data_IF_199684476252
#
_entry.id   IF_199684476252
#
_cell.length_a   1.000
_cell.length_b   1.000
_cell.length_c   1.000
_cell.angle_alpha   90.00
_cell.angle_beta   90.00
_cell.angle_gamma   90.00
#
_symmetry.space_group_name_H-M   'P 1'
#
loop_
_entity.id
_entity.type
_entity.pdbx_description
1 polymer ?
#
# COMPACT_ATOMS: atom_id res chain seq x y z
N UNK A 1 -27.29 -9.34 4.29
CA UNK A 1 -26.43 -9.19 5.76
C UNK A 1 -25.49 -8.33 5.83
N UNK A 2 -24.43 -7.87 5.07
CA UNK A 2 -23.30 -6.76 5.37
C UNK A 2 -23.75 -5.63 5.83
N UNK A 3 -25.15 -5.11 4.95
CA UNK A 3 -25.45 -4.27 5.56
C UNK A 3 -26.19 -3.89 7.15
N UNK A 4 -26.98 -5.01 7.27
CA UNK A 4 -27.49 -5.36 8.83
C UNK A 4 -26.44 -5.03 9.86
N UNK A 5 -25.36 -6.04 9.60
CA UNK A 5 -24.06 -6.18 10.71
C UNK A 5 -24.12 -4.29 10.80
N UNK A 6 -23.67 -3.66 10.04
CA UNK A 6 -22.78 -2.18 10.04
C UNK A 6 -23.88 -1.50 10.70
N UNK A 7 -25.19 -1.36 10.81
CA UNK A 7 -25.87 -0.71 11.49
C UNK A 7 -26.13 -0.91 12.88
N UNK A 8 -26.12 -2.41 13.13
CA UNK A 8 -25.92 -2.99 14.22
C UNK A 8 -24.92 -2.43 15.27
N UNK A 9 -24.08 -2.66 14.25
CA UNK A 9 -22.53 -1.29 14.92
C UNK A 9 -22.59 -0.42 15.17
N UNK A 10 -23.02 0.15 14.55
CA UNK A 10 -23.02 1.98 14.83
C UNK A 10 -24.10 2.37 15.90
N UNK A 11 -25.14 0.87 15.81
CA UNK A 11 -25.67 1.49 17.33
C UNK A 11 -24.93 1.14 18.60
N UNK A 12 -24.56 0.12 18.83
CA UNK A 12 -23.94 -0.01 19.48
C UNK A 12 -22.39 0.61 20.35
N UNK A 13 -21.99 1.43 19.08
CA UNK A 13 -21.39 2.67 19.10
C UNK A 13 -22.11 3.34 19.78
N UNK A 14 -23.38 3.84 19.07
CA UNK A 14 -23.83 5.00 20.04
C UNK A 14 -24.54 4.61 21.21
N UNK A 15 -24.62 3.11 21.90
CA UNK A 15 -24.99 2.79 23.14
C UNK A 15 -23.40 3.50 24.03
N UNK A 16 -22.36 3.72 23.60
CA UNK A 16 -21.24 3.75 24.18
C UNK A 16 -21.06 4.95 24.53
N UNK A 17 -21.33 5.93 23.24
CA UNK A 17 -21.40 7.37 23.51
C UNK A 17 -22.14 7.74 24.54
N UNK A 18 -23.45 6.86 24.81
CA UNK A 18 -24.28 7.63 25.92
C UNK A 18 -23.77 6.99 27.21
N UNK A 19 -22.57 6.25 27.52
CA UNK A 19 -22.19 5.68 28.36
C UNK A 19 -23.25 4.55 29.24
N UNK A 20 -24.13 3.72 28.43
CA UNK A 20 -25.11 3.44 28.80
C UNK A 20 -24.71 1.51 29.08
N UNK A 21 -24.39 1.46 30.65
CA UNK A 21 -23.72 0.43 31.54
C UNK A 21 -23.86 -0.78 30.76
N UNK A 22 -23.23 -1.98 31.18
CA UNK A 22 -23.54 -3.46 30.04
C UNK A 22 -24.55 -4.12 30.60
N UNK A 23 -24.28 -4.28 31.79
CA UNK A 23 -25.94 -4.73 32.67
C UNK A 23 -27.20 -4.30 32.22
N UNK A 24 -27.02 -2.37 32.20
CA UNK A 24 -28.36 -2.64 31.62
C UNK A 24 -28.86 -3.20 30.52
N UNK A 25 -28.06 -2.98 29.54
CA UNK A 25 -28.43 -3.77 28.20
C UNK A 25 -28.56 -4.76 28.44
N UNK A 26 -27.70 -5.50 29.12
CA UNK A 26 -28.84 -6.99 29.53
C UNK A 26 -29.73 -7.27 30.15
N UNK A 27 -30.17 -6.59 31.24
CA UNK A 27 -31.64 -6.61 31.54
C UNK A 27 -32.43 -5.86 30.76
N UNK A 28 -32.14 -5.22 29.81
CA UNK A 28 -33.02 -4.89 28.83
C UNK A 28 -33.17 -6.07 27.43
N UNK A 29 -31.85 -6.83 27.74
CA UNK A 29 -32.44 -8.10 26.96
C UNK A 29 -33.12 -9.34 27.13
N UNK A 30 -33.07 -9.40 28.64
CA UNK A 30 -33.88 -9.89 29.48
C UNK A 30 -35.07 -9.94 29.79
N UNK A 31 -35.44 -8.66 29.58
CA UNK A 31 -36.98 -8.49 29.70
C UNK A 31 -37.31 -8.82 28.07
N UNK A 32 -36.92 -8.54 27.02
CA UNK A 32 -37.36 -9.23 25.85
C UNK A 32 -37.40 -10.15 25.79
N UNK A 33 -36.72 -11.04 26.20
CA UNK A 33 -36.76 -12.63 26.41
C UNK A 33 -37.68 -13.18 27.20
N UNK A 34 -37.94 -12.95 28.30
CA UNK A 34 -39.16 -12.42 29.28
C UNK A 34 -40.64 -12.56 29.03
N UNK A 35 -40.34 -11.56 28.21
CA UNK A 35 -42.22 -11.05 27.38
C UNK A 35 -41.62 -11.08 26.01
N UNK A 36 -41.67 -12.05 25.06
CA UNK A 36 -41.56 -11.84 23.49
C UNK A 36 -42.17 -10.82 22.87
N UNK A 37 -43.36 -10.75 23.17
CA UNK A 37 -44.63 -10.25 22.54
C UNK A 37 -44.41 -8.50 22.69
N UNK A 38 -43.41 -8.10 23.43
CA UNK A 38 -43.28 -6.63 23.51
C UNK A 38 -42.43 -6.64 22.29
N UNK A 39 -41.63 -7.58 21.95
CA UNK A 39 -40.68 -7.17 21.05
C UNK A 39 -41.32 -7.18 19.75
N UNK A 40 -41.83 -7.92 19.44
CA UNK A 40 -42.87 -8.25 18.65
C UNK A 40 -43.68 -7.06 18.18
N UNK A 41 -44.52 -6.37 19.67
CA UNK A 41 -45.35 -5.13 19.21
C UNK A 41 -44.05 -3.89 18.61
N UNK A 42 -42.90 -3.70 19.35
CA UNK A 42 -42.08 -2.72 19.53
C UNK A 42 -42.00 -2.80 17.38
N UNK A 43 -41.91 -4.19 16.97
CA UNK A 43 -41.14 -4.28 15.41
C UNK A 43 -42.95 -4.13 14.76
N UNK A 44 -43.91 -4.25 14.97
CA UNK A 44 -45.07 -4.36 14.16
C UNK A 44 -45.27 -2.41 14.09
N UNK A 45 -46.03 -2.51 12.16
CA UNK A 45 -46.01 -1.34 12.29
C UNK A 45 -47.89 -0.38 12.58
N UNK A 46 -48.40 -1.76 12.86
CA UNK A 46 -49.73 -1.54 14.05
C UNK A 46 -50.31 -0.95 14.95
N UNK A 47 -48.90 -0.94 15.87
CA UNK A 47 -48.73 -0.45 17.06
C UNK A 47 -48.57 1.09 16.70
N UNK A 48 -48.93 2.32 17.19
CA UNK A 48 -49.18 3.72 17.30
C UNK A 48 -47.04 3.90 18.11
N UNK A 49 -46.16 5.00 17.85
CA UNK A 49 -45.12 4.92 18.00
C UNK A 49 -45.55 5.67 20.00
N UNK A 50 -46.63 6.61 20.12
CA UNK A 50 -46.88 6.89 21.19
C UNK A 50 -47.41 5.75 22.16
N UNK A 51 -47.79 4.75 21.76
CA UNK A 51 -48.13 3.54 22.65
C UNK A 51 -46.77 2.63 23.25
N UNK A 52 -45.90 2.78 22.16
CA UNK A 52 -44.64 2.19 22.12
C UNK A 52 -43.56 2.38 23.26
N UNK A 53 -43.89 4.28 23.18
CA UNK A 53 -42.81 4.97 23.72
C UNK A 53 -43.81 5.08 25.36
N UNK A 54 -44.72 4.58 25.82
CA UNK A 54 -45.66 4.71 26.86
C UNK A 54 -44.92 3.64 27.72
N UNK A 55 -44.84 2.65 26.73
CA UNK A 55 -44.71 0.99 27.51
C UNK A 55 -42.94 0.82 27.72
N UNK A 56 -42.00 1.64 27.06
CA UNK A 56 -40.44 2.05 27.25
C UNK A 56 -40.47 2.91 28.70
N UNK A 57 -41.12 3.76 28.69
CA UNK A 57 -41.57 4.69 29.74
C UNK A 57 -41.58 3.63 31.15
N UNK A 58 -42.15 2.63 31.22
CA UNK A 58 -42.83 1.91 32.23
C UNK A 58 -42.30 0.84 32.64
N UNK A 59 -41.62 0.29 31.54
CA UNK A 59 -41.04 -1.20 31.58
C UNK A 59 -39.53 -1.03 31.43
N UNK A 60 -38.65 0.08 31.47
CA UNK A 60 -37.58 0.05 31.07
C UNK A 60 -36.73 0.92 31.75
N UNK A 61 -35.60 0.41 32.18
CA UNK A 61 -34.56 1.69 32.96
C UNK A 61 -34.39 3.10 31.80
N UNK A 62 -34.08 3.93 33.03
CA UNK A 62 -34.49 5.17 32.54
C UNK A 62 -33.07 5.77 31.63
N UNK A 63 -32.20 4.56 31.79
CA UNK A 63 -30.89 5.65 31.22
C UNK A 63 -30.87 4.92 29.61
N UNK A 64 -31.72 4.15 29.54
CA UNK A 64 -31.96 3.28 27.91
C UNK A 64 -33.21 3.32 26.89
N UNK A 65 -34.02 4.07 27.56
CA UNK A 65 -35.06 4.66 27.40
C UNK A 65 -35.18 5.56 25.71
N UNK A 66 -34.43 6.67 25.79
CA UNK A 66 -33.85 7.32 24.83
C UNK A 66 -33.77 6.73 23.68
N UNK A 67 -32.69 5.66 23.69
CA UNK A 67 -32.40 5.03 22.99
C UNK A 67 -33.45 3.82 22.04
N UNK A 68 -34.21 3.31 23.15
CA UNK A 68 -34.89 2.78 22.58
C UNK A 68 -36.20 3.22 21.29
N UNK A 69 -36.35 4.02 22.05
CA UNK A 69 -37.67 5.36 21.08
C UNK A 69 -36.98 5.78 20.01
N UNK A 70 -35.74 5.83 19.82
CA UNK A 70 -35.27 5.84 18.67
C UNK A 70 -34.96 4.61 17.94
N UNK A 71 -34.70 3.54 18.41
CA UNK A 71 -34.68 1.88 17.80
C UNK A 71 -36.13 1.74 17.27
N UNK A 72 -37.49 2.03 17.72
CA UNK A 72 -38.97 1.88 17.54
C UNK A 72 -39.22 2.83 16.37
N UNK A 73 -38.80 4.68 16.41
CA UNK A 73 -39.02 5.70 15.22
C UNK A 73 -38.33 5.11 14.44
N UNK A 74 -37.10 4.27 14.38
CA UNK A 74 -36.69 3.75 13.08
C UNK A 74 -36.96 2.60 12.53
N UNK A 75 -37.61 1.08 13.22
CA UNK A 75 -37.62 0.40 13.06
C UNK A 75 -36.60 -0.45 13.47
N UNK A 76 -36.32 -0.62 13.37
CA UNK A 76 -34.64 -0.99 13.86
C UNK A 76 -34.82 -2.21 14.50
N UNK A 77 -35.93 -2.12 16.32
CA UNK A 77 -35.56 -3.29 16.97
C UNK A 77 -35.49 -4.66 16.84
N UNK A 78 -36.23 -4.91 15.50
CA UNK A 78 -35.73 -6.41 15.05
C UNK A 78 -33.92 -6.72 15.05
N UNK A 79 -33.23 -5.89 15.53
CA UNK A 79 -31.32 -5.70 15.34
C UNK A 79 -30.88 -5.43 16.96
N UNK A 80 -31.84 -5.88 17.61
CA UNK A 80 -31.38 -5.70 19.27
C UNK A 80 -30.53 -6.60 19.88
N UNK A 81 -31.04 -8.32 18.99
CA UNK A 81 -29.82 -9.00 19.64
C UNK A 81 -28.33 -8.77 18.91
N UNK A 82 -28.43 -9.00 17.23
CA UNK A 82 -27.00 -8.34 17.10
C UNK A 82 -26.57 -7.35 17.67
N UNK A 83 -27.16 -6.05 18.02
CA UNK A 83 -27.40 -4.75 18.55
C UNK A 83 -25.96 -5.27 20.31
N UNK A 84 -26.32 -6.59 20.86
CA UNK A 84 -26.21 -6.84 22.19
C UNK A 84 -24.84 -7.66 21.85
N UNK A 85 -24.58 -8.32 20.97
CA UNK A 85 -23.83 -9.25 20.12
C UNK A 85 -22.61 -8.30 20.00
N UNK A 86 -22.93 -7.03 18.99
CA UNK A 86 -21.62 -6.40 18.46
C UNK A 86 -21.64 -5.24 20.06
N UNK A 87 -22.46 -4.77 20.66
CA UNK A 87 -21.64 -4.31 22.01
C UNK A 87 -20.89 -4.76 22.76
N UNK A 88 -21.02 -6.32 23.15
CA UNK A 88 -19.95 -7.01 23.58
C UNK A 88 -19.18 -7.36 23.05
N UNK A 89 -18.97 -7.33 21.52
CA UNK A 89 -17.00 -7.20 21.26
C UNK A 89 -16.66 -5.93 20.79
N UNK A 90 -17.22 -4.99 21.09
CA UNK A 90 -17.15 -3.33 21.44
C UNK A 90 -16.70 -2.97 23.04
N UNK A 91 -16.95 -3.93 23.43
CA UNK A 91 -17.03 -3.64 25.39
C UNK A 91 -15.30 -3.46 25.88
N UNK A 92 -14.70 -2.65 26.25
CA UNK A 92 -13.61 -2.49 26.56
C UNK A 92 -13.39 -3.59 28.35
N UNK A 93 -14.24 -4.27 28.45
CA UNK A 93 -14.15 -5.25 29.40
C UNK A 93 -13.54 -6.53 29.41
N UNK A 94 -12.88 -6.98 27.65
CA UNK A 94 -11.58 -7.58 28.05
C UNK A 94 -10.59 -6.52 28.20
N UNK A 95 -10.11 -6.48 29.34
CA UNK A 95 -8.65 -5.81 29.22
C UNK A 95 -7.65 -6.79 28.27
N UNK A 96 -7.61 -5.82 27.31
CA UNK A 96 -6.85 -6.73 26.40
C UNK A 96 -5.30 -6.39 26.98
N UNK A 97 -4.96 -7.83 27.76
CA UNK A 97 -4.17 -8.49 28.34
C UNK A 97 -2.75 -7.84 27.46
N UNK A 98 -2.06 -7.26 27.68
CA UNK A 98 -0.89 -6.90 26.99
C UNK A 98 0.18 -7.68 26.88
N UNK A 99 0.05 -8.68 25.61
CA UNK A 99 0.97 -10.15 25.86
C UNK A 99 1.99 -9.70 25.70
N UNK A 100 3.08 -9.58 25.85
CA UNK A 100 4.75 -9.61 25.40
C UNK A 100 5.29 -11.04 25.67
N UNK A 101 5.62 -11.22 24.07
CA UNK A 101 5.96 -12.92 24.06
C UNK A 101 7.55 -12.56 23.68
N UNK A 102 8.43 -13.50 24.49
CA UNK A 102 9.65 -13.60 24.13
C UNK A 102 9.99 -15.30 23.36
N UNK A 103 10.66 -14.63 22.59
CA UNK A 103 10.78 -15.77 21.83
C UNK A 103 12.33 -15.93 21.81
N UNK A 104 12.98 -17.28 22.31
CA UNK A 104 14.17 -17.30 22.52
C UNK A 104 15.34 -19.04 21.84
N UNK A 105 16.10 -18.91 21.71
CA UNK A 105 16.98 -20.12 21.74
C UNK A 105 17.65 -21.14 22.71
N UNK A 106 18.25 -19.84 23.56
CA UNK A 106 18.47 -20.19 24.81
C UNK A 106 17.63 -19.50 26.43
N UNK A 107 17.51 -20.01 26.96
CA UNK A 107 16.59 -19.54 27.70
C UNK A 107 17.27 -18.63 28.57
N UNK A 108 16.61 -17.56 28.75
CA UNK A 108 17.28 -16.13 29.95
C UNK A 108 17.20 -16.64 30.97
N UNK A 109 18.11 -15.72 31.56
CA UNK A 109 18.14 -16.08 33.13
C UNK A 109 17.48 -15.12 33.64
N UNK A 110 16.56 -15.39 35.38
CA UNK A 110 15.53 -14.92 35.87
C UNK A 110 15.97 -12.76 35.97
N UNK A 111 17.71 -12.74 35.72
CA UNK A 111 17.66 -11.18 35.66
C UNK A 111 17.49 -10.65 34.80
N UNK A 112 18.00 -11.50 33.50
CA UNK A 112 17.59 -10.77 32.44
C UNK A 112 16.38 -10.59 31.69
N UNK A 113 14.97 -11.34 32.25
CA UNK A 113 13.81 -11.43 32.20
C UNK A 113 13.48 -10.06 32.73
N UNK A 114 13.94 -10.01 34.04
CA UNK A 114 13.79 -8.52 34.71
C UNK A 114 14.01 -7.41 34.28
N UNK A 115 15.38 -7.54 33.61
CA UNK A 115 15.84 -6.56 32.58
C UNK A 115 14.84 -6.10 31.44
N UNK A 116 14.01 -7.18 30.85
CA UNK A 116 13.41 -6.68 29.65
C UNK A 116 12.31 -6.44 30.49
N UNK A 117 11.70 -7.30 31.23
CA UNK A 117 10.20 -6.82 31.82
C UNK A 117 10.74 -5.04 31.86
N UNK A 118 11.52 -4.61 33.01
CA UNK A 118 11.75 -3.05 33.15
C UNK A 118 11.86 -2.18 32.01
N UNK A 119 12.30 -2.62 31.10
CA UNK A 119 12.72 -2.18 29.66
C UNK A 119 11.27 -1.94 28.74
N UNK A 120 10.24 -2.65 29.04
CA UNK A 120 9.05 -2.74 28.28
C UNK A 120 8.03 -1.90 28.88
N UNK A 121 8.16 -2.05 30.43
CA UNK A 121 7.01 -1.16 31.69
C UNK A 121 7.26 -0.19 31.25
N UNK A 122 8.87 0.14 31.19
CA UNK A 122 9.27 2.11 31.11
C UNK A 122 8.70 2.27 29.44
N UNK A 123 8.90 1.78 28.14
CA UNK A 123 8.45 2.14 27.40
C UNK A 123 6.97 2.25 27.07
N UNK A 124 6.35 1.23 27.44
CA UNK A 124 4.71 1.39 26.92
C UNK A 124 4.10 1.98 28.68
N UNK A 125 4.91 2.49 29.67
CA UNK A 125 3.81 2.59 30.90
C UNK A 125 3.44 2.05 31.48
N UNK A 126 2.73 1.03 31.29
CA UNK A 126 2.34 -0.29 31.53
C UNK A 126 2.48 -0.84 32.65
N UNK A 127 1.64 -1.05 33.55
CA UNK A 127 2.20 -2.25 34.78
C UNK A 127 1.69 -3.86 34.73
N UNK A 128 0.71 -3.78 33.65
CA UNK A 128 -0.69 -4.83 33.61
C UNK A 128 0.18 -5.35 31.96
N UNK A 129 1.08 -6.20 32.47
CA UNK A 129 1.52 -7.21 31.01
C UNK A 129 1.65 -8.41 31.17
N UNK A 130 1.27 -9.50 30.52
CA UNK A 130 1.14 -11.62 30.52
C UNK A 130 2.33 -11.33 29.44
N UNK A 131 3.42 -12.04 30.31
CA UNK A 131 4.75 -12.34 29.60
C UNK A 131 4.44 -13.71 29.19
N UNK A 132 4.47 -13.68 27.92
CA UNK A 132 4.64 -15.51 27.49
C UNK A 132 6.16 -15.80 26.55
N UNK A 133 6.42 -16.71 27.17
CA UNK A 133 7.75 -17.34 26.41
C UNK A 133 7.82 -18.30 26.31
N UNK A 134 8.62 -18.50 24.58
CA UNK A 134 8.19 -19.56 23.29
C UNK A 134 9.93 -20.00 23.33
N UNK A 135 10.21 -20.79 23.22
CA UNK A 135 11.73 -21.74 22.82
C UNK A 135 11.37 -21.71 21.35
N UNK A 136 12.42 -20.96 20.60
CA UNK A 136 12.34 -20.72 18.71
C UNK A 136 13.66 -20.67 18.27
N UNK A 137 14.56 -22.59 17.79
CA UNK A 137 15.46 -22.74 17.56
C UNK A 137 15.61 -22.27 16.23
N UNK A 138 14.79 -21.67 15.25
CA UNK A 138 14.69 -21.52 14.02
C UNK A 138 15.05 -19.98 14.17
N UNK A 139 15.83 -19.20 15.15
CA UNK A 139 16.34 -17.90 15.40
C UNK A 139 17.89 -17.90 15.35
N UNK A 140 18.12 -19.05 15.41
CA UNK A 140 20.15 -19.29 15.38
C UNK A 140 20.98 -18.73 16.27
N UNK A 141 20.49 -18.46 17.49
CA UNK A 141 20.62 -17.54 18.41
C UNK A 141 19.79 -16.40 18.99
N UNK A 142 20.17 -15.79 19.89
CA UNK A 142 19.86 -14.38 20.86
C UNK A 142 18.04 -14.55 21.01
N UNK A 143 17.38 -13.61 20.77
CA UNK A 143 16.00 -13.82 20.97
C UNK A 143 15.26 -12.72 20.56
N UNK A 144 13.61 -12.56 20.10
CA UNK A 144 12.96 -11.95 19.57
C UNK A 144 12.15 -11.39 20.96
N UNK A 145 11.56 -9.75 20.77
CA UNK A 145 10.69 -9.92 22.07
C UNK A 145 9.45 -8.57 21.17
N UNK A 146 8.49 -10.04 21.05
CA UNK A 146 7.29 -8.62 19.89
C UNK A 146 6.39 -8.17 21.60
N UNK A 147 5.78 -6.88 21.76
CA UNK A 147 4.81 -6.28 22.62
C UNK A 147 4.05 -5.43 21.63
N UNK A 148 2.30 -5.71 21.43
CA UNK A 148 1.91 -5.37 20.83
C UNK A 148 1.78 -5.56 19.50
N UNK A 149 1.85 -4.52 18.69
CA UNK A 149 2.28 -4.41 17.30
C UNK A 149 3.95 -3.72 17.01
N UNK A 150 4.76 -4.02 17.96
CA UNK A 150 6.05 -4.00 18.02
C UNK A 150 7.02 -5.24 17.94
N UNK A 151 7.82 -5.29 17.32
CA UNK A 151 9.11 -6.52 17.33
C UNK A 151 10.00 -6.29 17.73
N UNK A 152 11.19 -6.55 18.43
CA UNK A 152 12.32 -5.75 18.82
C UNK A 152 13.36 -7.16 18.30
N UNK A 153 13.83 -7.45 17.34
CA UNK A 153 14.83 -8.37 17.08
C UNK A 153 16.33 -8.54 17.29
N UNK A 154 16.94 -9.32 18.09
CA UNK A 154 18.20 -9.51 18.77
C UNK A 154 18.54 -10.80 18.37
N UNK A 155 18.11 -11.38 17.40
CA UNK A 155 18.69 -12.87 16.86
C UNK A 155 19.50 -13.06 16.13
N UNK A 156 20.26 -13.70 16.10
CA UNK A 156 21.52 -13.86 14.90
C UNK A 156 21.39 -14.00 13.58
N UNK A 157 19.98 -14.57 13.27
CA UNK A 157 19.39 -14.18 11.71
C UNK A 157 19.10 -13.09 11.70
N UNK A 158 18.59 -11.85 12.83
CA UNK A 158 18.06 -10.89 12.28
C UNK A 158 19.76 -9.74 12.19
N UNK A 159 20.52 -10.15 12.68
CA UNK A 159 21.78 -9.25 12.70
C UNK A 159 22.90 -9.48 11.70
N UNK A 160 22.90 -11.01 11.53
CA UNK A 160 23.06 -11.45 9.85
C UNK A 160 22.28 -10.80 8.73
N UNK A 161 20.78 -10.73 8.70
CA UNK A 161 20.30 -9.65 7.62
C UNK A 161 20.74 -8.34 7.66
N UNK A 162 20.72 -7.35 8.88
CA UNK A 162 20.84 -6.04 9.06
C UNK A 162 22.23 -5.81 8.42
N UNK A 163 23.50 -6.94 8.70
CA UNK A 163 25.42 -6.95 8.25
C UNK A 163 24.99 -7.13 6.95
N UNK A 164 23.87 -8.10 6.13
CA UNK A 164 24.21 -7.98 4.65
C UNK A 164 23.90 -6.87 3.83
N UNK A 165 22.33 -6.48 4.56
CA UNK A 165 22.02 -5.13 3.70
C UNK A 165 22.62 -3.96 4.22
N UNK A 166 23.95 -3.84 5.11
CA UNK A 166 24.80 -2.63 5.27
C UNK A 166 25.87 -2.80 4.23
N UNK A 167 26.35 -4.20 4.02
CA UNK A 167 27.33 -5.10 3.04
C UNK A 167 27.08 -4.19 1.55
N UNK A 168 25.52 -4.45 1.15
CA UNK A 168 24.97 -4.15 -0.02
C UNK A 168 24.98 -2.64 -0.63
N UNK A 169 24.90 -2.14 1.10
CA UNK A 169 25.06 -0.13 0.43
C UNK A 169 26.34 -0.09 0.39
N UNK A 170 27.47 -0.43 1.36
CA UNK A 170 29.50 -0.39 1.05
C UNK A 170 29.60 -0.48 -0.20
N UNK A 171 29.01 -2.20 -0.46
CA UNK A 171 29.56 -2.48 -1.89
C UNK A 171 29.68 -1.38 -3.39
N UNK A 172 28.84 -0.08 -2.98
CA UNK A 172 28.13 0.47 -3.88
C UNK A 172 29.04 1.90 -4.18
N UNK A 173 30.51 2.00 -3.18
CA UNK A 173 30.51 3.45 -3.29
C UNK A 173 32.33 3.18 -3.10
N UNK A 174 33.41 1.94 -2.98
CA UNK A 174 34.41 1.46 -2.65
C UNK A 174 35.31 1.05 -3.52
N UNK A 175 36.28 1.30 -4.04
CA UNK A 175 37.27 0.27 -4.52
C UNK A 175 37.73 -0.25 -3.92
N UNK A 176 38.39 -1.75 -4.14
CA UNK A 176 38.44 -3.30 -3.80
C UNK A 176 39.62 -2.59 -2.17
N UNK A 177 40.48 -2.00 -2.26
CA UNK A 177 41.29 -1.67 -0.85
C UNK A 177 40.65 -0.39 -0.05
N UNK A 178 39.51 0.13 -0.34
CA UNK A 178 38.62 0.79 0.57
C UNK A 178 37.30 -0.18 1.25
N UNK A 179 37.20 -1.23 0.70
CA UNK A 179 36.13 -1.70 1.51
C UNK A 179 36.83 -3.01 2.49
N UNK A 180 37.71 -3.57 2.93
CA UNK A 180 38.41 -3.95 3.88
C UNK A 180 38.64 -2.77 5.26
N UNK A 181 39.04 -1.74 4.63
CA UNK A 181 39.02 -0.74 6.38
C UNK A 181 37.33 0.33 6.16
N UNK A 182 36.58 0.15 5.88
CA UNK A 182 35.19 0.49 5.72
C UNK A 182 34.55 -1.00 6.24
N UNK A 183 34.57 -2.14 6.12
CA UNK A 183 34.42 -3.48 7.03
C UNK A 183 34.67 -3.44 8.12
N UNK A 184 35.91 -3.21 8.62
CA UNK A 184 36.51 -2.91 9.89
C UNK A 184 35.85 -1.79 10.70
N UNK A 185 36.18 -0.89 10.26
CA UNK A 185 35.44 0.44 11.09
C UNK A 185 33.93 -0.04 11.83
N UNK A 186 33.20 -0.64 9.94
CA UNK A 186 31.74 -1.05 10.45
C UNK A 186 31.23 -2.31 11.60
N UNK A 187 32.36 -2.80 11.00
CA UNK A 187 32.20 -3.97 12.47
C UNK A 187 32.67 -4.01 13.82
N UNK A 188 33.70 -2.94 13.88
CA UNK A 188 34.16 -2.18 15.41
C UNK A 188 33.13 -1.12 15.88
N UNK A 189 32.21 -0.36 14.95
CA UNK A 189 30.79 0.78 15.33
C UNK A 189 29.72 -0.11 15.00
N UNK A 190 29.49 -1.28 15.40
CA UNK A 190 28.59 -1.84 14.77
C UNK A 190 27.64 -2.22 16.41
N UNK A 191 26.95 -0.63 16.86
CA UNK A 191 26.14 -0.71 17.46
C UNK A 191 24.57 -1.17 17.63
N UNK A 192 24.67 -2.28 18.05
CA UNK A 192 23.67 -3.55 17.86
C UNK A 192 22.23 -2.57 18.72
N UNK A 193 21.14 -1.83 17.66
CA UNK A 193 19.86 -0.99 18.13
C UNK A 193 19.21 -2.26 17.36
N UNK A 194 18.41 -3.02 18.62
CA UNK A 194 17.24 -3.14 18.21
C UNK A 194 16.08 -2.77 16.81
N UNK A 195 16.30 -3.45 15.68
CA UNK A 195 15.20 -3.50 14.71
C UNK A 195 13.53 -3.06 14.96
N UNK A 196 13.50 -1.74 15.35
CA UNK A 196 11.71 -1.39 15.74
C UNK A 196 10.58 -1.55 14.36
N UNK A 197 10.37 -2.83 14.46
CA UNK A 197 9.47 -3.06 13.17
C UNK A 197 7.99 -2.80 13.22
N UNK A 198 6.96 -2.37 12.92
CA UNK A 198 5.78 -2.17 13.41
C UNK A 198 4.94 -3.16 12.27
N UNK A 199 4.28 -4.15 13.55
CA UNK A 199 3.53 -4.70 12.60
C UNK A 199 2.06 -5.12 12.47
N UNK A 200 1.36 -4.90 11.19
CA UNK A 200 -0.21 -5.55 11.09
C UNK A 200 -0.54 -6.75 10.45
N UNK A 201 -1.86 -6.81 11.06
CA UNK A 201 -2.17 -8.02 9.90
C UNK A 201 -3.77 -7.73 9.37
N UNK A 202 -3.71 -8.17 8.44
CA UNK A 202 -4.45 -7.83 7.05
C UNK A 202 -6.32 -8.15 7.71
N UNK A 203 -6.92 -7.21 7.44
CA UNK A 203 -8.04 -7.25 8.32
C UNK A 203 -9.26 -7.43 7.07
N UNK A 204 -9.00 -7.42 5.62
CA UNK A 204 -9.61 -7.64 4.00
C UNK A 204 -8.28 -7.42 3.06
N UNK A 205 -8.65 -8.90 2.15
CA UNK A 205 -7.92 -8.59 0.98
C UNK A 205 -9.07 -8.94 -0.05
N UNK A 206 -8.84 -8.54 -1.27
CA UNK A 206 -9.22 -8.94 -2.79
C UNK A 206 -8.94 -7.93 -3.65
N UNK A 207 -8.58 -8.08 -4.98
CA UNK A 207 -8.93 -7.56 -6.23
C UNK A 207 -7.24 -6.49 -6.27
N UNK A 208 -6.61 -7.52 -5.87
CA UNK A 208 -5.14 -6.36 -5.50
C UNK A 208 -5.35 -5.53 -4.41
N UNK A 209 -6.14 -5.45 -3.44
CA UNK A 209 -5.68 -4.52 -2.75
C UNK A 209 -5.86 -5.60 -1.07
N UNK A 210 -5.22 -4.58 -0.11
CA UNK A 210 -5.48 -5.41 1.41
C UNK A 210 -5.32 -4.18 2.44
N UNK A 211 -6.58 -4.02 3.14
CA UNK A 211 -6.39 -3.10 4.13
C UNK A 211 -6.09 -3.89 5.48
N UNK A 212 -4.65 -3.22 5.92
CA UNK A 212 -4.24 -3.51 7.23
C UNK A 212 -4.18 -3.05 8.50
N UNK A 213 -4.54 -3.67 9.73
CA UNK A 213 -4.77 -3.26 10.89
C UNK A 213 -3.14 -2.95 11.62
N UNK A 214 -2.90 -2.05 12.41
CA UNK A 214 -1.97 -2.03 13.68
C UNK A 214 -0.54 -1.06 12.94
N UNK A 215 -0.58 -1.06 11.50
CA UNK A 215 0.43 -0.27 11.68
C UNK A 215 0.30 1.37 11.87
N UNK A 216 0.48 2.00 12.34
CA UNK A 216 0.10 3.24 13.19
C UNK A 216 1.13 4.26 12.46
N UNK A 217 2.56 4.15 12.37
CA UNK A 217 2.96 5.32 11.66
C UNK A 217 3.44 5.08 10.07
N UNK A 218 2.45 4.14 9.38
CA UNK A 218 2.86 4.21 7.73
C UNK A 218 2.67 5.53 7.30
N UNK A 219 3.79 5.93 5.99
CA UNK A 219 3.46 6.69 5.00
C UNK A 219 2.78 6.42 4.12
N UNK A 220 2.34 7.23 3.35
CA UNK A 220 2.00 6.95 1.69
C UNK A 220 3.15 6.64 1.12
N UNK A 221 2.83 6.05 0.48
CA UNK A 221 3.93 5.81 -0.97
C UNK A 221 4.61 4.46 -0.11
N UNK A 222 4.64 3.87 0.81
CA UNK A 222 5.87 2.94 1.40
C UNK A 222 5.50 1.90 1.27
N UNK A 223 6.55 0.75 1.49
CA UNK A 223 6.36 -0.70 1.21
C UNK A 223 6.08 -1.07 2.93
N UNK A 224 5.05 -2.08 2.33
CA UNK A 224 4.89 -3.43 3.12
C UNK A 224 5.33 -4.62 2.59
N UNK A 225 5.79 -5.43 3.67
CA UNK A 225 5.72 -6.94 2.72
C UNK A 225 4.68 -7.90 3.77
N UNK A 226 4.30 -8.97 3.12
CA UNK A 226 3.13 -10.08 3.71
C UNK A 226 4.07 -11.11 4.07
N UNK A 227 3.55 -12.15 5.03
CA UNK A 227 4.34 -13.10 5.18
C UNK A 227 4.52 -14.04 4.09
N UNK A 228 3.37 -13.77 3.38
CA UNK A 228 3.92 -14.31 1.76
C UNK A 228 4.86 -13.97 1.01
N UNK A 229 5.52 -13.05 1.32
CA UNK A 229 6.46 -12.54 0.67
C UNK A 229 6.23 -11.30 -0.40
N UNK A 230 4.64 -11.72 -0.49
CA UNK A 230 3.92 -10.46 -1.34
C UNK A 230 4.77 -8.55 -1.07
N UNK A 231 5.16 -7.82 -2.06
CA UNK A 231 4.79 -6.62 -1.51
C UNK A 231 3.90 -5.93 -1.63
N UNK A 232 3.52 -5.03 -0.97
CA UNK A 232 2.51 -4.24 -1.42
C UNK A 232 2.73 -2.44 -0.77
N UNK A 233 2.39 -1.82 -1.34
CA UNK A 233 2.49 0.35 -1.46
C UNK A 233 1.23 0.58 -0.70
N UNK A 234 1.42 1.61 0.86
CA UNK A 234 0.37 1.64 1.44
C UNK A 234 0.22 3.21 0.29
N UNK A 235 -1.43 3.26 -0.18
CA UNK A 235 -2.30 4.21 -1.22
C UNK A 235 -3.06 4.94 0.13
N UNK A 236 -3.60 4.30 1.20
CA UNK A 236 -4.69 5.08 1.63
C UNK A 236 -4.42 5.01 3.45
N UNK A 237 -3.94 6.16 3.90
CA UNK A 237 -3.66 5.90 5.32
C UNK A 237 -5.14 6.75 6.26
N UNK A 238 -5.66 5.69 7.06
CA UNK A 238 -6.73 5.97 7.99
C UNK A 238 -6.31 5.94 9.63
N UNK A 239 -7.27 6.17 10.10
CA UNK A 239 -6.99 6.60 11.78
C UNK A 239 -7.00 4.75 12.45
N UNK A 240 -7.82 3.73 11.64
CA UNK A 240 -7.21 2.21 12.41
C UNK A 240 -7.15 1.34 11.84
N UNK A 241 -6.90 2.09 10.01
CA UNK A 241 -6.39 0.99 9.10
C UNK A 241 -5.66 1.70 8.08
N UNK A 242 -4.37 0.89 7.34
CA UNK A 242 -3.96 1.24 6.08
C UNK A 242 -4.33 0.15 4.88
N UNK A 243 -4.46 1.50 3.59
CA UNK A 243 -4.90 0.76 2.21
C UNK A 243 -3.80 -0.05 1.36
N UNK A 244 -3.49 -0.74 0.90
CA UNK A 244 -2.34 -1.40 0.54
C UNK A 244 -2.86 -1.64 -0.97
N UNK A 245 -1.97 -1.47 -1.99
CA UNK A 245 -2.45 -2.12 -2.98
C UNK A 245 -0.97 -3.49 -3.65
N UNK A 246 -1.07 -4.43 -3.75
CA UNK A 246 -0.41 -5.58 -4.14
C UNK A 246 0.13 -5.23 -4.77
N UNK A 247 1.28 -5.82 -5.12
CA UNK A 247 2.47 -6.18 -6.55
C UNK A 247 2.58 -7.36 -6.43
N UNK A 248 1.56 -8.33 -6.30
CA UNK A 248 2.04 -9.40 -7.09
C UNK A 248 0.36 -10.32 -6.54
N UNK A 249 -0.02 -11.92 -6.74
CA UNK A 249 -1.28 -12.16 -6.24
C UNK A 249 -1.89 -12.38 -5.41
N UNK A 250 -2.81 -12.05 -4.75
CA UNK A 250 -3.33 -12.27 -3.27
C UNK A 250 -3.76 -13.53 -2.82
N UNK A 251 -3.84 -14.60 -3.82
CA UNK A 251 -4.29 -15.47 -3.50
C UNK A 251 -3.66 -16.54 -2.05
N UNK A 252 -2.63 -15.72 -1.81
CA UNK A 252 -1.63 -16.56 -0.18
C UNK A 252 -2.15 -15.44 0.45
N UNK A 253 -2.61 -14.71 0.36
CA UNK A 253 -2.70 -13.73 1.28
C UNK A 253 -4.14 -13.74 2.31
N UNK A 254 -4.58 -13.96 3.45
CA UNK A 254 -5.72 -14.09 4.06
C UNK A 254 -6.07 -13.07 5.23
N UNK A 255 -7.30 -12.68 5.25
CA UNK A 255 -7.25 -11.98 7.02
C UNK A 255 -6.42 -12.58 7.54
N UNK A 256 -5.74 -11.59 9.01
CA UNK A 256 -5.26 -11.95 9.75
C UNK A 256 -3.61 -11.90 9.10
N UNK A 257 -3.38 -12.55 8.20
CA UNK A 257 -2.12 -12.44 7.62
C UNK A 257 -1.08 -11.33 8.57
N UNK A 258 -0.11 -11.60 8.52
CA UNK A 258 0.85 -10.68 9.04
C UNK A 258 1.78 -9.74 8.13
N UNK A 259 1.54 -8.70 8.47
CA UNK A 259 2.48 -7.72 7.45
C UNK A 259 3.33 -6.76 8.43
N UNK A 260 4.61 -6.78 7.38
CA UNK A 260 5.65 -6.02 8.20
C UNK A 260 5.99 -4.46 7.30
N UNK A 261 6.04 -3.87 8.27
CA UNK A 261 6.35 -2.26 7.89
C UNK A 261 8.05 -1.90 7.58
N UNK A 262 8.22 -1.40 6.01
CA UNK A 262 9.60 -1.32 5.56
C UNK A 262 10.61 -0.29 6.16
N UNK A 263 9.80 0.68 6.40
CA UNK A 263 10.58 2.36 6.79
C UNK A 263 10.89 2.97 5.05
N UNK A 264 10.24 1.95 3.76
CA UNK A 264 11.27 2.55 3.00
C UNK A 264 10.04 2.80 1.79
N UNK A 265 10.07 3.92 0.96
CA UNK A 265 9.19 4.18 0.10
C UNK A 265 9.56 3.27 -1.24
N UNK A 266 8.17 3.24 -2.28
CA UNK A 266 8.19 2.78 -3.36
C UNK A 266 9.31 3.18 -4.26
N UNK A 267 10.21 2.18 -4.58
CA UNK A 267 11.11 2.79 -5.84
C UNK A 267 11.25 1.60 -6.54
N UNK A 268 12.32 1.96 -7.73
CA UNK A 268 12.35 1.04 -8.68
C UNK A 268 13.60 0.94 -8.90
N UNK A 269 14.89 -0.32 -9.00
CA UNK A 269 16.27 -0.20 -9.21
C UNK A 269 16.59 0.33 -10.87
N UNK A 270 17.27 1.24 -11.21
CA UNK A 270 17.74 2.04 -11.69
C UNK A 270 19.31 2.29 -12.07
N UNK A 271 19.93 2.50 -13.74
CA UNK A 271 20.92 2.91 -14.11
C UNK A 271 21.02 2.02 -15.26
N UNK A 272 22.55 1.94 -15.68
CA UNK A 272 22.76 1.91 -17.36
C UNK A 272 22.22 0.41 -17.81
N UNK A 273 22.67 -0.45 -17.06
CA UNK A 273 21.89 -2.06 -17.16
C UNK A 273 20.57 -2.19 -17.98
N UNK A 274 19.77 -0.87 -17.34
CA UNK A 274 18.65 -0.95 -18.42
C UNK A 274 18.02 -0.48 -19.68
N UNK A 275 19.11 -0.29 -20.48
CA UNK A 275 19.52 -0.05 -21.99
C UNK A 275 19.54 -1.39 -22.92
N UNK A 276 18.76 -1.15 -23.40
CA UNK A 276 18.20 -2.67 -24.03
C UNK A 276 17.42 -3.70 -23.26
N UNK A 277 17.08 -3.11 -22.67
CA UNK A 277 16.24 -4.43 -21.23
C UNK A 277 14.77 -4.57 -21.46
N UNK A 278 13.99 -5.38 -21.53
CA UNK A 278 12.41 -5.21 -21.29
C UNK A 278 12.12 -5.44 -19.75
N UNK A 279 11.58 -4.97 -18.81
CA UNK A 279 11.45 -4.83 -17.24
C UNK A 279 9.73 -4.72 -17.24
N UNK A 280 9.24 -5.67 -16.35
CA UNK A 280 8.20 -5.21 -15.61
C UNK A 280 8.18 -3.97 -14.97
N UNK A 281 6.59 -3.73 -14.55
CA UNK A 281 6.63 -2.54 -13.65
C UNK A 281 7.06 -2.54 -12.07
N UNK A 282 8.02 -3.12 -11.65
CA UNK A 282 8.71 -3.44 -10.87
C UNK A 282 10.72 -3.09 -10.95
N UNK A 283 10.49 -3.45 -12.24
CA UNK A 283 12.26 -3.38 -12.86
C UNK A 283 12.70 -4.36 -12.92
N UNK A 284 12.05 -5.58 -12.46
CA UNK A 284 12.36 -6.98 -12.47
C UNK A 284 12.18 -7.59 -14.60
N UNK A 285 13.83 -7.67 -14.85
CA UNK A 285 13.81 -8.40 -16.57
C UNK A 285 12.52 -9.37 -16.52
N UNK A 286 12.14 -9.29 -17.85
CA UNK A 286 11.21 -10.10 -18.25
C UNK A 286 11.21 -10.52 -19.74
N UNK A 287 12.94 -10.27 -20.09
CA UNK A 287 13.45 -10.75 -21.44
C UNK A 287 14.20 -11.85 -21.24
N UNK A 288 14.35 -12.59 -20.71
CA UNK A 288 14.92 -13.57 -20.32
C UNK A 288 16.57 -13.82 -20.04
N UNK A 289 17.29 -12.17 -20.44
CA UNK A 289 18.67 -12.03 -20.18
C UNK A 289 19.74 -12.37 -19.15
N UNK A 290 18.77 -12.70 -18.07
CA UNK A 290 19.50 -12.67 -16.49
C UNK A 290 19.07 -11.54 -16.31
N UNK A 291 19.83 -11.17 -14.85
CA UNK A 291 19.30 -10.22 -13.70
C UNK A 291 20.26 -8.92 -14.32
N UNK A 292 19.96 -7.69 -14.62
CA UNK A 292 20.20 -6.50 -14.49
C UNK A 292 20.88 -5.79 -13.05
N UNK A 293 22.52 -5.47 -13.64
CA UNK A 293 23.13 -4.39 -13.07
C UNK A 293 22.31 -3.09 -12.67
N UNK A 294 22.00 -3.50 -11.11
CA UNK A 294 21.60 -2.31 -10.72
C UNK A 294 22.99 -0.98 -9.90
N UNK A 295 22.22 0.22 -10.67
CA UNK A 295 23.56 1.13 -9.52
C UNK A 295 23.01 2.19 -9.03
N UNK A 296 21.75 2.29 -8.40
CA UNK A 296 20.72 3.06 -7.84
C UNK A 296 19.24 2.41 -7.46
N UNK A 297 18.77 3.19 -6.65
CA UNK A 297 17.45 2.78 -6.30
C UNK A 297 16.71 3.92 -6.60
N UNK A 298 15.73 4.68 -6.69
CA UNK A 298 14.83 6.01 -7.25
C UNK A 298 13.61 5.29 -7.06
N UNK A 299 13.04 6.24 -5.74
CA UNK A 299 11.66 6.13 -5.72
C UNK A 299 10.76 6.37 -7.05
N UNK A 300 9.49 5.91 -7.02
CA UNK A 300 8.52 6.43 -8.20
C UNK A 300 7.79 6.91 -8.13
N UNK A 301 7.69 7.98 -6.63
CA UNK A 301 7.26 8.94 -6.97
C UNK A 301 7.95 10.39 -5.94
N UNK A 302 8.37 11.08 -7.07
CA UNK A 302 9.12 12.28 -6.13
C UNK A 302 8.55 13.91 -6.50
N UNK A 303 8.86 15.40 -5.73
CA UNK A 303 8.85 16.29 -6.75
C UNK A 303 9.24 16.53 -7.53
N UNK A 304 8.37 17.39 -8.56
CA UNK A 304 9.32 17.57 -9.43
C UNK A 304 10.15 18.74 -9.52
N UNK A 305 11.37 19.17 -10.63
CA UNK A 305 12.30 20.13 -10.03
C UNK A 305 11.02 21.53 -10.24
N UNK A 306 12.09 22.43 -9.29
CA UNK A 306 11.85 23.92 -9.36
C UNK A 306 11.53 24.50 -10.39
N UNK A 307 10.75 26.05 -10.72
CA UNK A 307 11.05 26.71 -11.56
C UNK A 307 12.12 26.85 -12.31
N UNK A 308 13.23 27.23 -11.28
CA UNK A 308 14.24 28.18 -10.98
C UNK A 308 15.14 26.70 -11.87
N UNK A 309 14.68 25.59 -11.56
CA UNK A 309 15.86 24.33 -12.28
C UNK A 309 15.64 23.80 -13.46
N UNK A 310 14.68 24.16 -14.51
CA UNK A 310 14.40 24.36 -15.53
C UNK A 310 14.95 24.79 -16.57
N UNK A 311 15.31 24.09 -17.51
CA UNK A 311 15.75 24.64 -18.34
C UNK A 311 14.96 25.35 -19.73
N UNK A 312 15.63 26.60 -20.29
CA UNK A 312 13.81 26.78 -21.53
C UNK A 312 14.45 25.61 -22.64
N UNK A 313 13.16 25.68 -22.99
CA UNK A 313 12.97 24.37 -24.40
C UNK A 313 13.53 25.36 -25.30
N UNK A 314 14.82 24.62 -25.74
CA UNK A 314 16.06 25.94 -27.10
C UNK A 314 16.06 24.61 -28.45
N UNK A 315 16.11 23.00 -27.64
CA UNK A 315 16.98 22.37 -29.01
C UNK A 315 15.25 21.31 -29.30
N UNK A 316 15.28 21.19 -30.65
CA UNK A 316 14.19 20.34 -30.95
C UNK A 316 14.76 18.77 -30.73
N UNK A 317 13.50 18.03 -31.18
CA UNK A 317 13.65 16.80 -30.98
C UNK A 317 13.29 16.01 -32.54
N UNK A 318 13.98 15.60 -33.37
CA UNK A 318 13.41 15.41 -34.48
C UNK A 318 12.98 13.97 -34.45
N UNK A 319 11.65 13.95 -35.02
CA UNK A 319 11.00 12.97 -34.92
C UNK A 319 10.89 12.02 -35.61
N UNK A 320 11.71 12.81 -37.02
CA UNK A 320 12.00 12.13 -38.45
C UNK A 320 10.09 11.94 -39.46
N UNK A 321 9.33 12.15 -38.89
CA UNK A 321 7.75 12.75 -39.22
C UNK A 321 7.91 14.28 -39.77
N UNK A 322 8.08 14.52 -41.50
CA UNK A 322 8.56 15.61 -41.82
C UNK A 322 7.48 16.69 -41.26
N UNK A 323 5.97 16.14 -41.60
CA UNK A 323 4.77 16.83 -41.03
C UNK A 323 4.67 17.43 -39.71
N UNK A 324 5.42 17.07 -38.62
CA UNK A 324 5.64 17.02 -37.38
C UNK A 324 6.85 17.92 -37.13
N UNK A 325 8.05 17.55 -37.52
CA UNK A 325 9.24 18.40 -37.46
C UNK A 325 9.34 20.12 -38.24
N UNK A 326 8.52 19.73 -39.58
CA UNK A 326 8.71 21.01 -39.60
C UNK A 326 7.66 22.38 -39.64
N UNK A 327 6.53 21.87 -39.44
CA UNK A 327 5.12 22.68 -39.05
C UNK A 327 4.94 22.69 -36.97
N UNK A 328 5.50 21.85 -36.52
CA UNK A 328 5.19 21.71 -34.75
C UNK A 328 6.49 20.82 -34.27
N UNK A 329 7.47 21.64 -34.51
CA UNK A 329 8.53 20.74 -34.16
C UNK A 329 8.20 20.49 -32.27
N UNK A 330 8.64 19.69 -32.08
CA UNK A 330 8.85 18.95 -30.38
C UNK A 330 10.07 19.31 -30.26
N UNK A 331 10.14 20.59 -28.80
CA UNK A 331 11.47 20.57 -28.03
C UNK A 331 11.73 19.34 -26.91
N UNK A 332 13.17 19.43 -26.61
CA UNK A 332 13.79 18.66 -25.72
C UNK A 332 13.21 18.78 -24.28
N UNK A 333 12.38 18.69 -23.53
CA UNK A 333 11.97 18.76 -21.99
C UNK A 333 10.15 19.20 -22.59
N UNK A 334 9.97 18.94 -23.64
CA UNK A 334 8.10 18.96 -24.04
C UNK A 334 7.11 17.97 -23.37
N UNK A 335 6.29 17.82 -23.39
CA UNK A 335 4.94 17.07 -23.23
C UNK A 335 4.16 17.50 -24.76
N UNK A 336 4.03 15.72 -24.82
CA UNK A 336 3.24 15.88 -26.45
C UNK A 336 2.19 15.11 -25.85
N UNK A 337 1.03 15.34 -25.98
CA UNK A 337 -0.11 14.21 -26.71
C UNK A 337 -0.65 13.54 -28.12
N UNK A 338 -0.78 12.78 -28.27
CA UNK A 338 -1.00 12.17 -29.69
C UNK A 338 -2.44 11.32 -28.91
N UNK A 339 -3.19 11.98 -29.60
CA UNK A 339 -4.71 11.93 -29.25
C UNK A 339 -5.33 11.32 -30.65
N UNK A 340 -6.24 10.05 -30.59
CA UNK A 340 -6.92 9.96 -31.94
C UNK A 340 -7.99 8.59 -31.50
N UNK A 341 -8.84 8.01 -32.50
CA UNK A 341 -9.12 7.18 -32.28
C UNK A 341 -8.53 5.48 -32.42
N UNK A 342 -9.05 4.24 -31.97
CA UNK A 342 -8.28 3.24 -31.78
C UNK A 342 -7.73 3.17 -33.81
N UNK A 343 -6.31 2.19 -33.52
CA UNK A 343 -6.12 1.67 -34.75
C UNK A 343 -5.97 3.48 -35.84
N UNK A 344 -5.64 4.39 -35.07
CA UNK A 344 -5.11 5.84 -36.18
C UNK A 344 -3.60 5.88 -36.37
N UNK A 345 -2.92 4.55 -35.53
CA UNK A 345 -1.52 5.28 -36.18
C UNK A 345 -0.38 5.78 -34.92
N UNK A 346 -1.28 5.73 -33.78
CA UNK A 346 -0.39 6.58 -32.54
C UNK A 346 0.54 6.10 -32.19
N UNK A 347 0.78 4.64 -31.67
CA UNK A 347 1.64 4.17 -31.69
C UNK A 347 2.40 3.96 -32.93
N UNK A 348 2.25 4.25 -33.78
CA UNK A 348 3.40 4.10 -35.13
C UNK A 348 3.98 5.66 -35.26
N UNK A 349 3.48 6.81 -34.68
CA UNK A 349 3.84 7.99 -34.66
C UNK A 349 5.09 7.34 -33.24
N UNK A 350 4.71 7.23 -32.25
CA UNK A 350 6.03 7.27 -31.17
C UNK A 350 6.87 6.09 -31.50
N UNK A 351 6.70 4.86 -32.27
CA UNK A 351 7.49 4.13 -32.27
C UNK A 351 8.76 4.41 -33.65
N UNK A 352 8.13 5.28 -34.72
CA UNK A 352 9.08 6.02 -35.63
C UNK A 352 9.84 6.76 -34.90
N UNK A 353 9.30 7.61 -33.79
CA UNK A 353 10.07 8.86 -33.36
C UNK A 353 11.04 8.30 -32.29
N UNK A 354 10.93 7.19 -31.64
CA UNK A 354 12.38 6.46 -31.33
C UNK A 354 13.55 5.71 -32.24
N UNK A 355 12.72 5.45 -33.38
CA UNK A 355 13.34 5.10 -34.43
C UNK A 355 14.62 6.29 -34.75
N UNK A 356 13.85 7.15 -34.94
CA UNK A 356 14.95 8.39 -35.65
C UNK A 356 15.84 8.79 -34.45
N UNK A 357 15.51 8.45 -33.20
CA UNK A 357 16.78 8.69 -31.93
C UNK A 357 17.63 8.43 -32.02
N UNK A 358 17.98 7.60 -33.28
CA UNK A 358 19.42 6.49 -33.55
C UNK A 358 20.34 7.84 -33.96
N UNK A 359 21.26 7.80 -32.71
CA UNK A 359 23.09 8.79 -33.08
C UNK A 359 22.48 9.77 -32.18
N UNK A 360 21.83 9.92 -32.04
CA UNK A 360 21.15 11.40 -31.39
C UNK A 360 21.34 11.81 -29.82
N UNK A 361 21.64 10.89 -29.21
CA UNK A 361 22.33 11.05 -27.80
C UNK A 361 21.44 10.55 -27.02
N UNK A 362 19.68 10.34 -27.19
CA UNK A 362 18.69 10.43 -26.68
C UNK A 362 18.30 9.08 -26.02
N UNK A 363 18.05 8.52 -25.29
CA UNK A 363 18.40 7.63 -23.93
C UNK A 363 16.34 7.27 -24.49
N UNK A 364 15.79 6.18 -24.77
CA UNK A 364 14.20 6.19 -24.98
C UNK A 364 13.70 4.96 -24.16
N UNK A 365 12.19 5.32 -23.41
CA UNK A 365 11.79 4.64 -22.38
C UNK A 365 10.25 4.28 -23.06
N UNK A 366 10.17 2.89 -23.52
CA UNK A 366 8.63 2.61 -24.23
C UNK A 366 8.28 2.21 -22.63
N UNK A 367 7.20 2.63 -22.23
CA UNK A 367 6.08 2.55 -21.38
C UNK A 367 4.54 1.73 -22.03
N UNK A 368 4.71 0.21 -21.97
CA UNK A 368 3.79 -0.32 -22.15
C UNK A 368 2.61 -0.68 -21.66
N UNK A 369 1.10 0.15 -21.18
CA UNK A 369 0.22 0.01 -20.05
C UNK A 369 -1.08 -0.79 -20.52
N UNK A 370 -1.39 -1.86 -19.90
CA UNK A 370 -2.40 -2.78 -20.60
C UNK A 370 -2.67 -3.33 -21.60
N UNK A 371 -1.07 -3.30 -22.34
CA UNK A 371 -1.34 -3.55 -23.61
C UNK A 371 -1.07 -5.57 -23.21
N UNK A 372 -1.81 -6.05 -24.84
CA UNK A 372 -1.34 -7.41 -24.87
C UNK A 372 -0.48 -8.03 -25.40
N UNK A 373 0.61 -8.70 -24.75
CA UNK A 373 1.89 -9.57 -24.10
C UNK A 373 2.03 -9.42 -26.16
N UNK A 374 1.63 -9.91 -27.03
CA UNK A 374 1.89 -9.86 -28.43
C UNK A 374 2.21 -8.42 -29.09
N UNK A 375 1.54 -7.67 -28.60
CA UNK A 375 1.76 -6.33 -29.54
C UNK A 375 3.19 -5.87 -28.64
N UNK A 376 3.21 -6.27 -27.68
CA UNK A 376 4.61 -5.43 -27.12
C UNK A 376 5.56 -6.54 -27.36
N UNK A 377 5.75 -7.62 -27.83
CA UNK A 377 7.00 -8.49 -28.41
C UNK A 377 6.43 -7.95 -30.31
N UNK A 378 5.67 -7.48 -30.41
CA UNK A 378 6.04 -7.12 -32.18
C UNK A 378 6.33 -5.08 -32.22
N UNK A 379 6.61 -4.75 -30.74
CA UNK A 379 6.95 -3.68 -30.96
C UNK A 379 8.64 -3.73 -30.53
N UNK A 380 8.90 -4.87 -29.80
CA UNK A 380 10.40 -5.34 -29.34
C UNK A 380 10.81 -5.73 -30.50
N UNK A 381 10.41 -6.40 -31.35
CA UNK A 381 10.88 -7.03 -32.51
C UNK A 381 11.00 -5.62 -34.04
N UNK A 382 10.60 -4.65 -34.17
CA UNK A 382 10.10 -3.65 -34.63
C UNK A 382 11.63 -2.95 -34.22
N UNK A 383 11.87 -3.01 -32.97
CA UNK A 383 12.83 -2.02 -32.90
C UNK A 383 14.26 -2.75 -32.45
N UNK A 384 14.14 -3.70 -32.32
CA UNK A 384 15.73 -4.56 -32.93
C UNK A 384 15.62 -4.62 -34.19
N UNK A 385 14.81 -4.73 -35.12
CA UNK A 385 15.16 -4.45 -36.56
C UNK A 385 15.83 -3.83 -37.15
N UNK A 386 15.46 -2.24 -36.25
CA UNK A 386 15.78 -1.19 -36.71
C UNK A 386 17.28 -0.95 -35.61
N UNK A 387 17.44 -1.65 -34.84
CA UNK A 387 18.47 -1.28 -34.16
C UNK A 387 18.21 -0.54 -32.77
N UNK A 388 17.21 -0.17 -32.80
CA UNK A 388 16.52 0.98 -32.06
C UNK A 388 16.98 0.57 -30.37
N UNK A 389 16.63 -0.96 -30.03
CA UNK A 389 16.41 -1.58 -28.62
C UNK A 389 17.74 -1.04 -27.58
N UNK A 390 18.95 -0.62 -28.67
CA UNK A 390 20.33 -0.07 -27.56
C UNK A 390 20.28 1.16 -27.14
N UNK A 391 19.45 1.80 -26.87
CA UNK A 391 19.47 2.71 -26.53
C UNK A 391 17.83 2.96 -26.07
N UNK A 392 17.31 1.94 -26.05
CA UNK A 392 15.68 2.00 -25.75
C UNK A 392 15.49 0.91 -24.19
N UNK A 393 14.59 1.25 -23.38
CA UNK A 393 14.32 0.19 -22.39
C UNK A 393 12.91 -0.20 -22.15
N UNK A 394 12.19 -1.03 -22.05
CA UNK A 394 10.59 -1.05 -22.31
C UNK A 394 9.90 -1.78 -20.99
N UNK A 395 9.18 -1.02 -20.44
CA UNK A 395 8.72 -1.01 -19.48
C UNK A 395 7.22 -1.68 -19.80
N UNK A 396 7.05 -3.33 -19.58
CA UNK A 396 6.11 -3.78 -19.77
C UNK A 396 4.99 -3.84 -18.49
N UNK A 397 3.74 -3.23 -18.44
CA UNK A 397 2.36 -3.85 -18.02
C UNK A 397 1.31 -4.38 -18.53
N UNK A 398 1.37 -5.83 -18.77
CA UNK A 398 0.51 -6.39 -19.78
C UNK A 398 -1.34 -6.19 -19.46
N UNK A 399 -2.28 -6.40 -20.30
CA UNK A 399 -3.49 -6.64 -19.80
C UNK A 399 -4.13 -7.54 -18.86
N UNK A 400 -3.18 -8.46 -18.93
CA UNK A 400 -3.71 -9.86 -17.78
C UNK A 400 -2.65 -9.33 -16.62
N UNK A 401 -1.99 -8.57 -16.08
CA UNK A 401 -1.58 -7.80 -14.82
C UNK A 401 -2.90 -7.53 -14.26
N UNK A 402 -2.50 -7.64 -13.10
CA UNK A 402 -3.25 -6.57 -12.29
C UNK A 402 -3.21 -5.22 -12.04
N UNK A 403 -4.62 -4.36 -11.67
CA UNK A 403 -4.44 -2.98 -11.74
C UNK A 403 -3.38 -1.77 -11.38
N UNK A 404 -2.38 -2.42 -9.96
CA UNK A 404 -1.88 -2.03 -8.84
C UNK A 404 -0.32 -1.94 -10.15
N UNK A 405 0.09 -3.15 -10.61
CA UNK A 405 1.13 -3.04 -12.01
C UNK A 405 0.99 -1.89 -13.07
N UNK A 406 -0.42 -1.49 -13.70
CA UNK A 406 -0.36 -1.25 -14.65
C UNK A 406 -0.59 0.57 -14.02
N UNK A 407 -1.07 0.65 -12.86
CA UNK A 407 -0.88 2.01 -12.32
C UNK A 407 0.74 2.30 -12.12
N UNK A 408 1.56 1.49 -11.52
CA UNK A 408 3.07 2.26 -11.14
C UNK A 408 3.93 2.03 -12.04
N UNK A 409 3.36 1.50 -13.73
CA UNK A 409 4.53 1.38 -14.91
C UNK A 409 4.55 2.68 -15.34
N UNK A 410 3.62 3.61 -16.13
CA UNK A 410 4.29 5.00 -16.02
C UNK A 410 5.27 5.69 -14.68
N UNK A 411 5.38 5.40 -13.44
CA UNK A 411 5.55 5.84 -12.60
C UNK A 411 7.27 5.53 -12.49
N UNK A 412 7.19 3.77 -13.04
CA UNK A 412 8.67 3.09 -12.89
C UNK A 412 9.51 3.86 -14.05
N UNK A 413 8.71 3.76 -15.32
CA UNK A 413 9.55 4.58 -16.17
C UNK A 413 9.63 5.61 -16.46
N UNK A 414 9.12 6.48 -15.86
CA UNK A 414 9.64 7.90 -15.89
C UNK A 414 11.14 8.13 -14.62
N UNK A 415 10.79 7.48 -13.44
CA UNK A 415 11.98 6.91 -12.05
C UNK A 415 13.23 6.11 -12.99
N UNK A 416 13.17 5.31 -14.23
CA UNK A 416 14.18 5.25 -15.23
C UNK A 416 14.90 6.44 -15.94
N UNK A 417 13.74 7.13 -16.32
CA UNK A 417 14.35 8.19 -17.18
C UNK A 417 15.03 9.62 -16.41
N UNK A 418 14.67 9.58 -15.10
CA UNK A 418 14.72 10.51 -14.40
C UNK A 418 16.75 9.91 -13.54
N UNK A 419 16.38 9.22 -13.76
CA UNK A 419 17.82 9.05 -13.09
C UNK A 419 19.48 9.12 -14.37
N UNK A 420 19.01 9.31 -15.91
CA UNK A 420 19.60 9.87 -16.78
C UNK A 420 19.64 11.06 -17.09
N UNK A 421 18.24 11.86 -16.91
CA UNK A 421 18.25 13.69 -16.84
C UNK A 421 19.11 14.14 -15.78
N UNK A 422 18.97 13.74 -14.47
CA UNK A 422 19.87 14.01 -13.73
C UNK A 422 21.69 14.30 -14.23
N UNK A 423 21.90 13.24 -14.63
CA UNK A 423 22.79 13.18 -15.26
C UNK A 423 23.17 14.03 -16.75
N UNK A 424 22.44 14.91 -16.86
CA UNK A 424 22.56 15.79 -17.96
C UNK A 424 21.76 14.86 -19.54
N UNK A 425 21.65 14.07 -19.29
CA UNK A 425 21.16 12.88 -20.99
C UNK A 425 19.90 13.37 -21.09
N UNK A 426 19.40 13.17 -22.76
CA UNK A 426 18.41 13.72 -23.08
C UNK A 426 17.48 12.14 -23.33
N UNK A 427 16.77 12.46 -22.62
CA UNK A 427 15.52 10.84 -22.34
C UNK A 427 13.86 11.38 -23.18
N UNK A 428 13.61 10.55 -23.86
CA UNK A 428 12.61 10.73 -24.80
C UNK A 428 11.58 9.50 -23.73
N UNK A 429 9.99 9.46 -22.88
CA UNK A 429 9.59 8.50 -22.46
C UNK A 429 8.00 8.63 -23.50
N UNK A 430 7.83 7.84 -23.67
CA UNK A 430 6.76 7.37 -24.27
C UNK A 430 5.76 6.12 -23.58
N UNK A 431 4.36 6.86 -22.81
CA UNK A 431 3.59 6.10 -22.18
C UNK A 431 2.18 5.77 -23.57
N UNK A 432 1.73 4.84 -23.94
CA UNK A 432 1.06 3.60 -24.37
C UNK A 432 0.21 2.60 -23.78
N UNK A 433 -0.55 2.98 -23.41
CA UNK A 433 -1.74 3.94 -23.36
C UNK A 433 -1.87 4.95 -22.25
N UNK A 434 -2.40 6.18 -22.00
CA UNK A 434 -2.71 6.91 -20.52
C UNK A 434 -3.73 6.36 -20.38
N UNK A 435 -5.01 6.28 -21.20
CA UNK A 435 -6.45 5.85 -21.03
C UNK A 435 -6.66 4.27 -19.65
N UNK A 436 -5.71 3.65 -20.46
CA UNK A 436 -5.62 2.57 -19.49
C UNK A 436 -5.05 2.70 -17.88
N UNK A 437 -4.23 3.57 -17.95
CA UNK A 437 -3.30 4.26 -16.89
C UNK A 437 -4.73 4.38 -15.95
N UNK A 438 -6.02 5.63 -16.56
CA UNK A 438 -6.76 6.45 -16.32
C UNK A 438 -7.74 5.14 -15.51
N UNK A 439 -8.07 3.91 -16.27
CA UNK A 439 -8.85 2.80 -15.91
C UNK A 439 -8.24 2.03 -14.63
N UNK A 440 -7.02 1.44 -14.79
CA UNK A 440 -6.39 0.99 -13.39
C UNK A 440 -6.37 1.94 -12.23
N UNK A 441 -6.32 3.58 -12.64
CA UNK A 441 -6.36 4.19 -11.08
C UNK A 441 -7.41 4.54 -10.53
N UNK A 442 -8.87 4.82 -11.47
CA UNK A 442 -9.68 4.53 -11.24
C UNK A 442 -11.02 3.27 -10.22
N UNK A 443 -10.05 2.26 -10.66
CA UNK A 443 -10.31 0.67 -10.26
C UNK A 443 -9.76 1.12 -9.00
N UNK A 444 -8.75 0.89 -8.96
CA UNK A 444 -7.78 0.95 -7.35
C UNK A 444 -8.57 2.34 -6.78
N UNK A 445 -9.22 3.52 -7.00
CA UNK A 445 -9.67 4.13 -6.12
C UNK A 445 -11.00 3.85 -5.67
N UNK A 446 -11.77 3.02 -6.70
CA UNK A 446 -13.18 2.86 -5.91
C UNK A 446 -12.93 1.49 -5.18
N UNK A 447 -12.15 0.45 -5.57
CA UNK A 447 -11.93 -0.69 -4.53
C UNK A 447 -10.95 -0.14 -3.32
N UNK A 448 -10.41 1.17 -2.95
CA UNK A 448 -10.23 1.53 -1.79
C UNK A 448 -11.35 2.96 -1.24
N UNK A 449 -12.30 2.35 -1.67
CA UNK A 449 -13.64 3.61 -1.78
C UNK A 449 -13.47 5.12 -1.46
N UNK A 450 -12.77 5.11 -2.19
CA UNK A 450 -12.37 7.15 -2.35
C UNK A 450 -12.77 7.20 -3.61
N UNK A 451 -13.21 8.51 -3.73
CA UNK A 451 -13.19 9.19 -4.97
C UNK A 451 -12.32 9.30 -5.82
N UNK A 452 -12.25 8.39 -7.11
CA UNK A 452 -11.23 8.91 -8.14
C UNK A 452 -11.00 10.22 -8.93
N UNK A 453 -9.64 11.36 -8.61
CA UNK A 453 -9.62 12.51 -9.26
C UNK A 453 -11.00 13.36 -8.59
N UNK A 454 -10.91 14.27 -7.58
CA UNK A 454 -11.53 15.65 -7.21
C UNK A 454 -12.73 16.16 -8.40
N UNK A 455 -11.28 16.45 -9.73
CA UNK A 455 -11.72 17.29 -10.85
C UNK A 455 -12.48 17.14 -11.94
N UNK A 456 -12.27 15.18 -12.13
CA UNK A 456 -13.16 14.52 -13.13
C UNK A 456 -15.04 14.68 -12.38
N UNK A 457 -15.27 14.45 -11.39
CA UNK A 457 -16.53 13.92 -10.58
C UNK A 457 -17.69 15.09 -10.20
N UNK A 458 -16.99 16.17 -10.08
CA UNK A 458 -17.93 17.12 -9.11
C UNK A 458 -17.62 18.70 -9.29
N UNK A 459 -16.62 19.14 -9.83
CA UNK A 459 -16.16 20.49 -10.41
C UNK A 459 -15.94 20.94 -12.14
N UNK A 460 -16.11 20.17 -12.90
CA UNK A 460 -16.43 20.26 -13.97
C UNK A 460 -17.79 20.56 -14.71
N UNK A 461 -18.25 21.98 -14.40
CA UNK A 461 -20.03 22.82 -14.77
C UNK A 461 -19.96 21.84 -15.89
N UNK A 462 -19.43 21.86 -16.82
CA UNK A 462 -19.37 21.65 -18.60
C UNK A 462 -18.83 20.37 -18.89
N UNK A 463 -19.40 19.38 -19.49
CA UNK A 463 -19.04 18.71 -20.31
C UNK A 463 -17.64 18.90 -21.20
N UNK A 464 -17.16 20.47 -21.43
CA UNK A 464 -16.25 21.09 -22.06
C UNK A 464 -14.79 21.14 -21.17
N UNK A 465 -14.96 21.21 -19.73
CA UNK A 465 -13.85 21.22 -18.77
C UNK A 465 -13.46 20.47 -18.62
N UNK A 466 -13.51 18.23 -18.95
CA UNK A 466 -13.20 17.50 -19.38
C UNK A 466 -12.12 17.29 -20.13
#
# INVERSE_FOLDING_TARGET
MKRLISTALEYAKRLRELNIPGDIVGQTGDIFKAVPQVKLDFESPAVSLSAKHNVIEKVFPLQIRDFLKVLCDNGDVYLWDDICTAYREVSPERKEEFVVTLSYVTAPTDEQLQNIRNFIQKKYNREDMVFETKEDPSLGGGFIIRAGNEVYDWSTNGRMKQFADKLSQVGKTASEQGIISILKGEIEDFNLQAQENEIGSVSWVGDGIANVNGIDHAEYGEIVIFDSGVKGMVQDVRRDEIGCILFGHDTEIREGTRVVRTGKRAGIPVGDGFKGRIVDALGAPIDGAGPIKEEGYRPIEQPAPSIVDRQSVGVPMETGILAIDSMFPIGRGQRELIIGDRQTGKTAIAIDTIINQKGQGVHCIYVAIGQKASTVANIVKTLEEFGAMDYTTIVASTASELAPLQYIAPYAGCAIGEEWMERGEDVLVVYDDLSKHATAYRTLSLLLRRPPGRCLLYTSPSPRDS
#
